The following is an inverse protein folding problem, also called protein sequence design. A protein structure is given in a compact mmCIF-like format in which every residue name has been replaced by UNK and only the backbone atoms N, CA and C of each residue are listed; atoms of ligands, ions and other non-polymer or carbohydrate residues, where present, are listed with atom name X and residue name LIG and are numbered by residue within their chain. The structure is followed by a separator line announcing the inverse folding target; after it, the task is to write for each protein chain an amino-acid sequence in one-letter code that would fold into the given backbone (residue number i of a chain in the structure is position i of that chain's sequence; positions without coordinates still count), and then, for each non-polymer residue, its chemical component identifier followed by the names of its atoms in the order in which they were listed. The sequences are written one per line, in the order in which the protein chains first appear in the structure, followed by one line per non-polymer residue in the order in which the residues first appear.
data_IF_338949551632
#
_entry.id   IF_338949551632
#
_cell.length_a   1.000
_cell.length_b   1.000
_cell.length_c   1.000
_cell.angle_alpha   90.00
_cell.angle_beta   90.00
_cell.angle_gamma   90.00
#
_symmetry.space_group_name_H-M   'P 1'
#
loop_
_entity.id
_entity.type
_entity.pdbx_description
1 polymer ?
#
# COMPACT_ATOMS: atom_id res chain seq x y z
N UNK A 1 7.50 21.43 -0.01
CA UNK A 1 6.65 22.03 -1.35
C UNK A 1 6.29 21.24 -2.52
N UNK A 2 5.16 21.04 -3.06
CA UNK A 2 4.50 20.36 -4.17
C UNK A 2 5.49 20.66 -5.33
N UNK A 3 5.86 19.01 -5.58
CA UNK A 3 6.71 19.29 -7.55
C UNK A 3 5.51 18.62 -8.53
N UNK A 4 5.26 19.63 -9.50
CA UNK A 4 4.84 18.74 -10.45
C UNK A 4 6.14 17.98 -11.38
N UNK A 5 5.17 17.10 -11.73
CA UNK A 5 5.84 15.81 -13.35
C UNK A 5 5.90 16.49 -14.18
N UNK A 6 6.48 16.62 -15.09
CA UNK A 6 6.13 16.54 -16.41
C UNK A 6 6.01 15.32 -17.19
N UNK A 7 5.63 15.10 -18.21
CA UNK A 7 4.95 14.53 -18.93
C UNK A 7 6.57 12.81 -19.17
N UNK A 8 7.56 13.13 -18.73
CA UNK A 8 8.46 12.17 -19.03
C UNK A 8 8.80 11.68 -17.95
N UNK A 9 8.40 12.70 -16.54
CA UNK A 9 8.63 11.48 -15.04
C UNK A 9 7.36 11.36 -15.08
N UNK A 10 5.96 11.49 -15.24
CA UNK A 10 5.10 10.94 -15.27
C UNK A 10 5.11 9.61 -15.94
N UNK A 11 5.45 9.83 -17.42
CA UNK A 11 5.92 7.87 -17.79
C UNK A 11 6.81 7.57 -17.39
N UNK A 12 7.75 7.65 -16.58
CA UNK A 12 8.98 7.08 -15.79
C UNK A 12 8.50 6.43 -13.82
N UNK A 13 7.54 7.25 -13.65
CA UNK A 13 6.37 6.92 -12.40
C UNK A 13 5.40 6.05 -12.97
N UNK A 14 4.59 6.24 -14.00
CA UNK A 14 3.80 4.86 -14.74
C UNK A 14 4.28 3.46 -14.51
N UNK A 15 5.62 3.61 -14.92
CA UNK A 15 6.50 1.86 -15.06
C UNK A 15 6.91 1.33 -13.52
N UNK A 16 7.24 2.36 -12.85
CA UNK A 16 7.48 1.60 -11.01
C UNK A 16 6.26 1.89 -10.47
N UNK A 17 5.58 2.28 -10.75
CA UNK A 17 3.83 2.09 -10.47
C UNK A 17 3.79 0.33 -11.14
N UNK A 18 3.76 0.43 -11.83
CA UNK A 18 3.03 -0.69 -12.84
C UNK A 18 4.21 -2.11 -12.04
N UNK A 19 5.36 -1.98 -12.01
CA UNK A 19 6.45 -3.10 -11.20
C UNK A 19 5.71 -3.47 -9.86
N UNK A 20 5.64 -2.04 -8.96
CA UNK A 20 4.95 -2.13 -7.32
C UNK A 20 3.32 -3.07 -7.77
N UNK A 21 2.40 -2.41 -8.92
CA UNK A 21 1.34 -3.24 -8.83
C UNK A 21 1.37 -4.47 -8.93
N UNK A 22 2.33 -5.07 -9.79
CA UNK A 22 2.78 -6.10 -10.44
C UNK A 22 3.17 -7.06 -9.43
N UNK A 23 3.94 -6.71 -8.24
CA UNK A 23 4.92 -7.20 -7.20
C UNK A 23 3.90 -7.28 -6.20
N UNK A 24 2.92 -6.86 -5.89
CA UNK A 24 1.69 -7.17 -5.19
C UNK A 24 0.72 -7.89 -5.31
N UNK A 25 0.07 -7.45 -6.83
CA UNK A 25 -0.66 -9.22 -7.57
C UNK A 25 0.41 -10.31 -6.90
N UNK A 26 1.64 -10.88 -7.55
CA UNK A 26 2.48 -11.78 -7.20
C UNK A 26 2.31 -11.94 -5.86
N UNK A 27 2.12 -10.87 -4.29
CA UNK A 27 1.98 -11.20 -3.10
C UNK A 27 0.84 -11.61 -2.80
N UNK A 28 -0.50 -11.59 -3.50
CA UNK A 28 -1.98 -11.93 -3.51
C UNK A 28 -2.01 -13.18 -3.89
N UNK A 29 -0.90 -13.80 -4.52
CA UNK A 29 -1.21 -15.35 -5.44
C UNK A 29 -0.45 -16.12 -4.42
N UNK A 30 0.79 -16.00 -3.64
CA UNK A 30 1.49 -16.38 -2.47
C UNK A 30 0.81 -16.55 -1.02
N UNK A 31 0.21 -15.88 -1.04
CA UNK A 31 -0.47 -15.34 0.67
C UNK A 31 -1.26 -16.60 0.38
N UNK A 32 -1.09 -17.93 1.15
CA UNK A 32 -1.85 -19.01 1.19
C UNK A 32 -1.49 -19.32 2.95
N UNK A 33 -2.09 -20.41 3.63
CA UNK A 33 -1.96 -21.01 4.70
C UNK A 33 -0.24 -21.87 4.16
N UNK A 34 0.45 -21.59 5.31
CA UNK A 34 1.60 -22.19 5.29
C UNK A 34 2.41 -21.79 4.96
N UNK A 35 2.29 -20.53 4.23
CA UNK A 35 3.29 -20.15 3.67
C UNK A 35 4.35 -19.16 4.63
N UNK A 36 5.69 -18.65 4.37
CA UNK A 36 6.05 -17.55 5.59
C UNK A 36 6.17 -16.28 5.46
N UNK A 37 6.20 -15.37 5.49
CA UNK A 37 5.89 -13.94 5.31
C UNK A 37 7.63 -13.64 5.13
N UNK A 38 8.57 -14.12 5.16
CA UNK A 38 9.52 -14.14 4.55
C UNK A 38 10.05 -14.57 3.59
N UNK A 39 9.33 -15.79 3.08
CA UNK A 39 9.76 -16.57 1.66
C UNK A 39 8.74 -15.54 0.71
N UNK A 40 7.06 -14.94 0.84
CA UNK A 40 6.43 -13.55 0.44
C UNK A 40 7.93 -12.65 -0.23
N UNK A 41 8.07 -12.07 1.05
CA UNK A 41 9.25 -10.69 0.77
C UNK A 41 10.80 -11.09 -0.15
N UNK A 42 10.83 -12.53 -0.04
CA UNK A 42 11.96 -13.37 -0.88
C UNK A 42 11.31 -12.75 -2.16
N UNK A 43 10.33 -14.01 -2.23
CA UNK A 43 9.75 -13.58 -3.95
C UNK A 43 9.82 -12.45 -4.47
N UNK A 44 9.13 -10.99 -3.66
CA UNK A 44 8.82 -10.02 -3.90
C UNK A 44 10.22 -9.00 -4.44
N UNK A 45 10.96 -9.49 -3.46
CA UNK A 45 12.58 -9.06 -3.94
C UNK A 45 12.83 -9.34 -5.39
N UNK A 46 13.00 -10.78 -5.86
CA UNK A 46 13.34 -11.33 -6.61
C UNK A 46 12.84 -10.84 -7.98
N UNK A 47 11.10 -11.16 -7.46
CA UNK A 47 10.78 -9.90 -8.91
C UNK A 47 11.00 -8.71 -9.40
N UNK A 48 10.86 -8.27 -8.39
CA UNK A 48 11.01 -6.16 -8.34
C UNK A 48 12.53 -6.36 -8.97
N UNK A 49 13.77 -7.11 -8.70
CA UNK A 49 15.04 -7.11 -9.37
C UNK A 49 14.87 -7.90 -10.63
N UNK A 50 14.46 -8.79 -11.18
CA UNK A 50 14.28 -9.35 -12.64
C UNK A 50 13.72 -8.07 -13.34
N UNK A 51 12.82 -7.01 -12.63
CA UNK A 51 12.14 -6.06 -13.78
C UNK A 51 12.82 -4.84 -13.68
N UNK A 52 15.05 -5.29 -13.34
CA UNK A 52 15.30 -4.11 -13.52
C UNK A 52 15.31 -3.08 -12.50
N UNK A 53 14.15 -3.00 -11.68
CA UNK A 53 13.68 -1.78 -10.80
C UNK A 53 14.92 -2.75 -9.28
N UNK A 54 14.35 -1.43 -8.43
CA UNK A 54 15.05 -1.89 -6.98
C UNK A 54 13.92 -1.92 -5.74
N UNK A 55 13.73 -2.50 -5.16
CA UNK A 55 12.91 -2.76 -4.12
C UNK A 55 13.30 -1.39 -3.21
N UNK A 56 11.81 -0.24 -2.62
CA UNK A 56 12.51 1.03 -2.56
C UNK A 56 12.75 1.08 -0.59
N UNK A 57 11.91 -0.06 0.24
CA UNK A 57 11.48 -0.01 0.93
C UNK A 57 13.08 -0.78 2.22
N UNK A 58 13.73 -1.44 1.17
CA UNK A 58 15.30 -2.43 1.90
C UNK A 58 16.22 -1.53 2.07
N UNK A 59 16.27 -0.94 3.40
CA UNK A 59 17.50 0.14 3.80
C UNK A 59 16.71 1.19 3.84
N UNK A 60 15.70 1.68 3.58
CA UNK A 60 15.29 2.85 3.69
C UNK A 60 14.76 3.12 5.24
N UNK A 61 15.27 3.59 5.83
CA UNK A 61 15.45 4.03 7.36
C UNK A 61 16.17 3.37 8.33
N UNK A 62 16.83 2.40 7.54
CA UNK A 62 17.35 0.88 8.30
C UNK A 62 16.30 -0.45 8.02
N UNK A 63 15.15 -0.10 7.47
CA UNK A 63 14.50 -1.08 6.72
C UNK A 63 14.75 -2.13 6.72
N UNK A 64 14.75 -3.78 7.08
CA UNK A 64 15.96 -4.86 6.73
C UNK A 64 15.13 -5.43 5.50
N UNK A 65 14.22 -5.37 4.81
CA UNK A 65 13.14 -6.22 3.75
C UNK A 65 12.69 -5.12 2.70
N UNK A 66 12.11 -6.38 1.80
CA UNK A 66 11.68 -5.15 0.32
C UNK A 66 10.24 -4.49 0.65
N UNK A 67 9.35 -5.55 1.60
CA UNK A 67 8.42 -5.32 1.68
C UNK A 67 7.44 -5.20 2.72
N UNK A 68 7.03 -4.56 3.23
CA UNK A 68 6.25 -4.55 4.81
C UNK A 68 5.15 -5.63 4.46
N UNK A 69 5.07 -6.83 5.28
CA UNK A 69 3.98 -7.59 5.59
C UNK A 69 3.36 -7.53 7.11
N UNK A 70 1.89 -6.97 7.09
CA UNK A 70 1.34 -6.53 8.30
C UNK A 70 0.26 -7.96 8.70
N UNK A 71 0.00 -8.81 9.32
CA UNK A 71 -0.68 -10.04 9.67
C UNK A 71 -2.13 -9.65 10.93
N UNK A 72 -3.30 -9.68 10.39
CA UNK A 72 -3.92 -9.24 11.21
C UNK A 72 -3.91 -7.93 12.19
N UNK A 73 -3.89 -7.85 13.71
CA UNK A 73 -3.44 -6.53 14.28
C UNK A 73 -2.66 -5.61 14.24
N UNK A 74 -1.51 -6.27 13.43
CA UNK A 74 -0.64 -5.51 12.99
C UNK A 74 -0.96 -4.61 11.98
N UNK A 75 -1.04 -3.10 12.34
CA UNK A 75 -1.32 -1.92 11.50
C UNK A 75 -0.81 -1.65 10.37
N UNK A 76 0.64 -1.43 10.55
CA UNK A 76 1.27 -1.32 9.44
C UNK A 76 2.59 -1.40 9.76
N UNK A 77 3.84 -1.31 8.63
CA UNK A 77 5.17 -1.71 8.79
C UNK A 77 5.49 -2.84 9.40
N UNK A 78 4.75 -4.03 9.42
CA UNK A 78 5.25 -5.69 9.80
C UNK A 78 6.72 -5.70 8.98
N UNK A 79 7.62 -6.21 10.01
CA UNK A 79 8.98 -6.80 9.15
C UNK A 79 8.74 -8.55 8.89
N UNK A 80 9.02 -8.88 7.74
CA UNK A 80 8.76 -10.29 7.10
C UNK A 80 9.63 -11.06 8.35
N UNK A 81 9.27 -12.41 8.20
CA UNK A 81 9.56 -13.00 9.20
C UNK A 81 9.40 -14.67 8.89
N UNK A 82 10.07 -15.39 9.88
CA UNK A 82 10.01 -17.05 9.89
C UNK A 82 8.48 -17.24 10.34
N UNK A 83 7.42 -15.88 10.59
CA UNK A 83 6.13 -16.29 10.73
C UNK A 83 5.43 -16.89 9.74
N UNK A 84 4.22 -18.19 9.82
CA UNK A 84 4.00 -18.51 8.96
C UNK A 84 2.52 -18.12 8.65
N UNK A 85 1.89 -18.01 7.87
CA UNK A 85 0.79 -17.46 7.56
C UNK A 85 -0.41 -18.83 7.88
N UNK A 86 -1.43 -17.95 8.90
CA UNK A 86 -2.49 -19.40 9.22
C UNK A 86 -3.27 -19.34 8.02
N UNK A 87 -4.60 -19.81 8.14
CA UNK A 87 -6.03 -20.25 7.81
C UNK A 87 -6.90 -18.86 8.54
N UNK A 88 -7.21 -18.05 7.50
CA UNK A 88 -8.29 -17.47 8.20
C UNK A 88 -7.27 -15.96 8.93
N UNK A 89 -6.18 -15.88 8.65
CA UNK A 89 -5.34 -14.82 8.81
C UNK A 89 -6.10 -13.37 7.55
N UNK A 90 -5.99 -12.37 7.73
CA UNK A 90 -5.86 -11.23 6.89
C UNK A 90 -4.30 -10.65 6.77
N UNK A 91 -3.81 -10.66 5.21
CA UNK A 91 -2.47 -9.89 5.72
C UNK A 91 -2.17 -8.77 4.56
N UNK A 92 -1.55 -7.84 5.26
CA UNK A 92 -1.67 -6.42 4.14
C UNK A 92 -0.45 -6.19 3.70
N UNK A 93 0.22 -6.04 2.49
CA UNK A 93 1.33 -5.95 2.05
C UNK A 93 1.49 -4.87 1.42
N UNK A 94 2.67 -4.25 1.93
CA UNK A 94 2.93 -3.06 1.33
C UNK A 94 4.57 -2.53 0.66
N UNK A 95 4.01 -2.52 -0.56
CA UNK A 95 5.78 -2.87 -1.27
C UNK A 95 6.00 -1.35 -2.69
N UNK A 96 7.11 -1.31 -2.40
CA UNK A 96 7.45 0.13 -3.32
C UNK A 96 8.67 -0.51 -4.17
N UNK A 97 8.67 -0.30 -5.89
CA UNK A 97 9.80 -0.46 -6.35
C UNK A 97 10.09 0.95 -7.32
N UNK A 98 11.24 0.89 -7.64
CA UNK A 98 11.72 2.59 -7.94
C UNK A 98 12.70 1.86 -9.38
N UNK A 99 12.44 2.55 -10.91
CA UNK A 99 12.83 2.44 -11.58
C UNK A 99 13.61 4.17 -11.91
N UNK A 100 14.09 3.81 -12.89
CA UNK A 100 14.49 5.49 -13.75
C UNK A 100 14.65 6.27 -12.98
N UNK A 101 14.75 6.40 -11.60
CA UNK A 101 14.91 7.17 -10.68
C UNK A 101 13.71 7.64 -9.93
N UNK A 102 12.04 6.38 -10.23
CA UNK A 102 10.75 7.37 -9.82
C UNK A 102 10.59 5.88 -9.11
N UNK A 103 9.80 6.27 -8.27
CA UNK A 103 9.04 5.71 -6.87
C UNK A 103 7.46 5.23 -7.41
N UNK A 104 8.11 4.09 -7.63
CA UNK A 104 6.05 3.19 -7.05
C UNK A 104 5.22 2.89 -6.09
N UNK A 105 4.31 2.93 -5.27
CA UNK A 105 4.04 2.63 -4.31
C UNK A 105 2.41 1.97 -4.02
N UNK A 106 2.27 0.53 -3.74
CA UNK A 106 1.00 -0.08 -3.63
C UNK A 106 0.98 -0.74 -2.42
N UNK A 107 -0.24 -0.60 -2.00
CA UNK A 107 -0.64 -2.09 -0.63
C UNK A 107 -1.85 -2.54 -1.05
N UNK A 108 -1.92 -3.63 -0.24
CA UNK A 108 -3.41 -4.27 -0.22
C UNK A 108 -3.22 -5.24 0.55
N UNK A 109 -4.69 -6.00 1.11
CA UNK A 109 -4.75 -6.49 1.85
C UNK A 109 -5.33 -7.79 1.22
N UNK A 110 -4.28 -9.55 1.57
CA UNK A 110 -5.08 -10.52 1.25
C UNK A 110 -5.83 -11.86 2.15
N UNK A 111 -6.71 -12.21 1.87
CA UNK A 111 -7.27 -13.08 2.94
C UNK A 111 -6.60 -14.66 2.73
N UNK A 112 -6.07 -15.06 3.70
CA UNK A 112 -5.71 -16.40 3.70
C UNK A 112 -6.52 -17.58 3.86
N UNK A 113 -6.91 -18.02 2.85
CA UNK A 113 -7.84 -19.18 3.18
C UNK A 113 -9.17 -18.52 3.64
N UNK A 114 -10.32 -19.09 4.40
CA UNK A 114 -11.64 -18.05 4.99
C UNK A 114 -11.13 -17.66 5.76
N UNK A 115 -11.54 -16.39 5.58
CA UNK A 115 -11.79 -15.52 6.91
C UNK A 115 -12.77 -15.38 7.50
N UNK A 116 -13.26 -14.85 8.36
CA UNK A 116 -14.20 -14.13 9.08
C UNK A 116 -14.88 -13.29 8.34
N UNK A 117 -16.59 -13.15 8.24
CA UNK A 117 -17.57 -12.23 8.08
C UNK A 117 -16.37 -10.59 8.34
N UNK A 118 -16.12 -10.38 9.44
CA UNK A 118 -15.81 -9.59 9.52
C UNK A 118 -14.76 -8.59 9.35
N UNK A 119 -13.48 -9.37 9.39
CA UNK A 119 -12.45 -9.13 8.40
C UNK A 119 -12.37 -9.47 7.03
N UNK A 120 -13.37 -10.08 6.91
CA UNK A 120 -13.97 -9.70 4.81
C UNK A 120 -14.70 -8.37 4.76
N UNK A 121 -15.54 -8.06 5.65
CA UNK A 121 -16.10 -6.75 5.88
C UNK A 121 -15.30 -5.50 5.80
N UNK A 122 -13.96 -5.66 6.63
CA UNK A 122 -13.20 -4.46 6.83
C UNK A 122 -12.28 -3.97 5.28
N UNK A 123 -12.11 -5.24 4.86
CA UNK A 123 -11.38 -5.45 3.46
C UNK A 123 -11.79 -4.69 2.19
N UNK A 124 -13.26 -5.71 2.45
CA UNK A 124 -14.23 -5.05 1.18
C UNK A 124 -14.66 -3.20 1.32
N UNK A 125 -14.76 -2.83 2.93
CA UNK A 125 -15.29 -1.69 3.10
C UNK A 125 -13.42 -0.61 2.87
N UNK A 126 -12.52 -1.23 2.96
CA UNK A 126 -11.17 -0.72 2.92
C UNK A 126 -11.14 -0.38 1.55
N UNK A 127 -11.13 -1.50 0.60
CA UNK A 127 -11.11 -1.38 -0.78
C UNK A 127 -11.86 -0.53 -1.39
N UNK A 128 -13.41 -0.04 -1.17
CA UNK A 128 -14.10 0.85 -1.60
C UNK A 128 -13.82 2.14 -1.00
N UNK A 129 -13.10 2.36 -0.02
CA UNK A 129 -12.21 3.93 0.82
C UNK A 129 -11.86 3.84 -0.43
N UNK A 130 -10.64 3.09 -1.10
CA UNK A 130 -10.11 3.25 -2.18
C UNK A 130 -10.28 4.05 -3.25
N UNK A 131 -11.57 3.54 -3.57
CA UNK A 131 -11.83 3.75 -5.24
C UNK A 131 -13.04 5.26 -5.00
N UNK A 132 -13.17 5.31 -3.94
CA UNK A 132 -14.04 6.88 -3.83
C UNK A 132 -12.65 7.70 -3.18
N UNK A 133 -11.53 7.40 -2.60
CA UNK A 133 -10.64 8.28 -2.09
C UNK A 133 -10.26 8.60 -3.81
N UNK A 134 -10.21 8.02 -4.90
CA UNK A 134 -9.71 8.17 -6.88
C UNK A 134 -10.45 8.97 -6.81
N UNK A 135 -12.52 8.70 -7.04
CA UNK A 135 -13.19 9.37 -7.50
C UNK A 135 -13.16 11.06 -7.04
N UNK A 136 -12.61 11.40 -5.93
CA UNK A 136 -12.90 12.53 -5.11
C UNK A 136 -11.35 13.36 -5.66
N UNK A 137 -10.51 12.49 -6.02
CA UNK A 137 -9.00 13.19 -6.28
C UNK A 137 -9.01 13.92 -7.63
N UNK A 138 -9.95 14.77 -8.28
CA UNK A 138 -10.28 15.48 -9.11
C UNK A 138 -9.68 16.85 -9.35
N UNK A 139 -9.53 17.19 -10.43
CA UNK A 139 -9.31 19.08 -10.43
C UNK A 139 -10.46 19.59 -9.54
N UNK A 140 -9.85 20.36 -8.96
CA UNK A 140 -11.10 21.73 -8.63
C UNK A 140 -10.77 21.11 -6.71
N UNK A 141 -10.61 19.84 -6.63
CA UNK A 141 -10.93 19.44 -5.14
C UNK A 141 -9.63 19.38 -4.01
N UNK A 142 -10.07 19.77 -3.37
CA UNK A 142 -8.78 20.09 -2.30
C UNK A 142 -8.71 18.54 -1.73
N UNK A 143 -7.49 17.82 -0.67
CA UNK A 143 -6.94 16.47 0.04
C UNK A 143 -8.30 16.52 0.71
N UNK A 144 -8.98 17.62 1.80
CA UNK A 144 -9.96 17.14 2.55
C UNK A 144 -10.96 16.69 1.68
N UNK A 145 -11.36 16.77 0.94
CA UNK A 145 -12.71 15.90 0.02
C UNK A 145 -12.22 14.48 0.00
N UNK A 146 -11.20 14.40 -0.44
CA UNK A 146 -10.85 12.90 -0.55
C UNK A 146 -10.42 12.18 0.58
N UNK A 147 -10.16 12.88 1.77
CA UNK A 147 -10.06 12.37 2.75
C UNK A 147 -11.30 11.79 3.44
N UNK A 148 -12.25 13.01 3.63
CA UNK A 148 -13.53 13.11 3.71
C UNK A 148 -14.51 11.99 2.89
N UNK A 149 -14.33 11.87 2.30
CA UNK A 149 -14.94 10.40 0.79
C UNK A 149 -14.52 8.87 1.48
N UNK A 150 -13.21 8.78 2.29
CA UNK A 150 -12.58 7.75 3.31
C UNK A 150 -13.22 7.73 4.38
N UNK A 151 -13.42 9.12 4.97
CA UNK A 151 -13.79 8.36 6.19
C UNK A 151 -15.42 8.39 6.39
N UNK A 152 -16.11 9.00 6.05
CA UNK A 152 -17.30 8.91 5.74
C UNK A 152 -17.83 7.60 5.18
N UNK A 153 -17.09 7.43 4.54
CA UNK A 153 -17.88 5.56 4.44
C UNK A 153 -17.26 4.79 5.17
N UNK A 154 -16.04 4.69 5.88
CA UNK A 154 -15.67 3.58 6.81
C UNK A 154 -16.69 4.03 7.94
N UNK A 155 -16.90 5.03 8.37
CA UNK A 155 -17.82 5.24 9.35
C UNK A 155 -19.18 4.83 9.34
N UNK A 156 -19.91 4.96 7.92
CA UNK A 156 -21.34 4.66 7.48
C UNK A 156 -21.42 2.79 7.99
N UNK A 157 -20.25 1.98 8.17
CA UNK A 157 -19.82 0.61 8.73
C UNK A 157 -19.81 0.22 9.56
N UNK A 158 -19.56 1.32 10.70
CA UNK A 158 -19.09 1.39 12.10
C UNK A 158 -17.01 1.20 11.98
N UNK A 159 -16.63 1.21 10.92
CA UNK A 159 -14.91 1.19 11.40
C UNK A 159 -14.71 2.86 11.36
N UNK A 160 -13.39 2.82 12.03
CA UNK A 160 -12.85 4.24 12.47
C UNK A 160 -11.36 4.10 10.84
N UNK A 161 -11.06 5.23 10.77
CA UNK A 161 -9.67 5.47 10.03
C UNK A 161 -8.81 5.84 10.68
N UNK A 162 -7.70 5.27 10.67
CA UNK A 162 -6.15 5.58 10.87
C UNK A 162 -5.79 7.26 11.65
N UNK A 163 -5.26 7.44 12.78
CA UNK A 163 -5.27 9.09 12.65
C UNK A 163 -3.77 9.60 13.02
N UNK A 164 -2.81 8.57 13.19
CA UNK A 164 -1.80 8.58 13.38
C UNK A 164 -0.53 8.74 12.23
N UNK A 165 -1.14 7.95 10.96
CA UNK A 165 -0.47 7.91 10.04
C UNK A 165 -1.60 8.69 8.68
N UNK A 166 -0.66 9.58 8.04
CA UNK A 166 -1.42 9.83 7.00
C UNK A 166 -0.83 9.25 5.54
N UNK A 167 -1.27 9.04 4.39
CA UNK A 167 -0.83 8.65 2.87
C UNK A 167 0.16 9.73 2.56
N UNK A 168 0.90 9.50 1.27
CA UNK A 168 1.70 10.78 0.66
C UNK A 168 2.25 10.55 -0.71
N UNK A 169 2.56 11.84 -1.01
CA UNK A 169 3.12 11.80 -2.63
C UNK A 169 4.51 10.55 -2.76
N UNK A 170 4.77 10.40 -3.78
CA UNK A 170 5.36 9.50 -4.03
C UNK A 170 6.34 10.74 -5.47
N UNK A 171 7.51 10.34 -5.44
CA UNK A 171 8.52 10.48 -7.10
C UNK A 171 9.91 10.56 -7.07
N UNK A 172 10.73 11.14 -6.91
CA UNK A 172 12.08 10.96 -6.85
C UNK A 172 12.22 10.11 -5.38
N UNK A 173 11.56 10.60 -4.09
CA UNK A 173 12.03 10.23 -3.21
C UNK A 173 10.42 9.22 -3.16
N UNK A 174 10.39 8.38 -1.59
CA UNK A 174 9.39 7.05 -1.25
C UNK A 174 8.62 7.76 -0.85
N UNK A 175 9.06 9.29 0.12
CA UNK A 175 7.98 9.92 0.41
C UNK A 175 8.53 11.24 -0.03
N UNK A 176 7.29 12.19 -0.21
CA UNK A 176 7.00 13.51 -0.94
C UNK A 176 6.10 14.01 -0.12
N UNK A 177 5.56 15.30 -0.28
CA UNK A 177 4.78 16.12 -0.46
C UNK A 177 3.73 16.32 -1.39
N UNK A 178 2.10 15.81 -1.37
CA UNK A 178 1.54 16.72 -0.17
C UNK A 178 1.47 15.51 0.87
N UNK A 179 0.83 15.48 2.29
CA UNK A 179 0.46 14.66 3.27
C UNK A 179 -1.01 14.03 3.01
N UNK A 180 -1.34 13.10 2.64
CA UNK A 180 -2.76 12.87 2.59
C UNK A 180 -3.42 12.22 3.55
N UNK A 181 -4.20 12.84 4.36
CA UNK A 181 -4.77 12.38 5.83
C UNK A 181 -6.20 11.61 4.90
N UNK A 182 -6.50 10.19 5.51
CA UNK A 182 -7.74 9.44 5.83
C UNK A 182 -8.72 9.89 6.05
N UNK A 183 -8.88 11.28 6.86
CA UNK A 183 -10.15 12.53 7.26
C UNK A 183 -9.83 13.24 6.66
N UNK A 184 -11.05 14.02 6.81
CA UNK A 184 -11.51 15.60 7.35
C UNK A 184 -10.34 16.25 7.68
N UNK A 185 -9.29 17.42 6.71
CA UNK A 185 -8.22 17.58 7.91
C UNK A 185 -9.28 19.28 7.90
N UNK A 186 -9.20 19.70 8.83
CA UNK A 186 -9.89 21.01 8.75
C UNK A 186 -8.47 22.07 8.90
N UNK A 187 -8.20 22.67 7.79
CA UNK A 187 -7.17 23.55 7.46
C UNK A 187 -7.58 24.64 6.21
#
# INVERSE_FOLDING_TARGET
MVVLKTSKELSDMKLSCKISAQALKLAGELIKPGVSTAYVDQMLHEFIVSQGAKPTFLGYGGFPASCCISVNDEVIHGIPSGRVIEEGDIVSVDVGAAINGYTGDNAATFAAGKVSEEAQKIMDVTKECLYRAIEAAQPGNRLGDVGYAVESYAKSFGFAVVRDYVGHGVGRKLHESPSIPDRKSVV
#
